data_IF_473670276703
#
_entry.id   IF_473670276703
#
_cell.length_a   1.000
_cell.length_b   1.000
_cell.length_c   1.000
_cell.angle_alpha   90.00
_cell.angle_beta   90.00
_cell.angle_gamma   90.00
#
_symmetry.space_group_name_H-M   'P 1'
#
loop_
_entity.id
_entity.type
_entity.pdbx_description
1 polymer ?
#
# COMPACT_ATOMS: atom_id res chain seq x y z
N UNK A 1 33.14 18.90 36.04
CA UNK A 1 32.60 19.33 37.32
C UNK A 1 30.95 18.44 36.94
N UNK A 2 30.30 19.03 35.99
CA UNK A 2 28.69 18.74 35.44
C UNK A 2 28.78 16.94 35.58
N UNK A 3 29.09 15.80 34.99
CA UNK A 3 29.47 15.02 34.26
C UNK A 3 29.87 14.02 35.78
N UNK A 4 30.33 15.13 37.34
CA UNK A 4 30.58 14.00 38.18
C UNK A 4 29.15 14.41 39.15
N UNK A 5 28.42 14.88 38.66
CA UNK A 5 27.00 15.24 39.41
C UNK A 5 26.43 14.38 39.22
N UNK A 6 25.80 14.47 37.67
CA UNK A 6 25.26 13.22 37.65
C UNK A 6 24.83 11.31 37.86
N UNK A 7 26.59 11.02 38.14
CA UNK A 7 26.93 10.20 38.91
C UNK A 7 26.39 9.61 40.75
N UNK A 8 26.19 10.68 41.14
CA UNK A 8 25.89 11.22 42.52
C UNK A 8 24.47 10.91 42.90
N UNK A 9 23.68 11.73 41.77
CA UNK A 9 22.54 11.56 41.89
C UNK A 9 21.85 10.99 41.25
N UNK A 10 22.06 9.96 40.63
CA UNK A 10 21.39 9.07 39.83
C UNK A 10 21.17 7.73 39.47
N UNK A 11 22.39 6.91 40.42
CA UNK A 11 22.80 5.13 40.14
C UNK A 11 21.95 4.75 40.52
N UNK A 12 20.42 5.09 40.88
CA UNK A 12 19.29 4.24 41.71
C UNK A 12 18.14 4.23 41.03
N UNK A 13 18.20 4.56 39.77
CA UNK A 13 17.28 5.16 38.93
C UNK A 13 17.24 4.95 37.66
N UNK A 14 18.09 3.92 37.06
CA UNK A 14 18.37 3.54 35.68
C UNK A 14 17.66 2.31 35.49
N UNK A 15 16.53 2.40 34.69
CA UNK A 15 15.22 1.77 34.68
C UNK A 15 15.70 0.52 33.48
N UNK A 16 17.49 0.08 33.22
CA UNK A 16 17.93 -1.12 32.74
C UNK A 16 18.88 -2.32 33.21
N UNK A 17 19.00 -1.57 34.60
CA UNK A 17 20.34 -2.57 35.75
C UNK A 17 18.99 -2.83 36.27
N UNK A 18 19.29 -4.68 36.32
CA UNK A 18 18.98 -5.21 37.18
C UNK A 18 19.27 -5.28 38.95
N UNK A 19 18.80 -4.44 40.09
CA UNK A 19 18.91 -4.34 41.07
C UNK A 19 18.07 -5.36 41.95
N UNK A 20 19.02 -6.88 41.80
CA UNK A 20 18.57 -8.16 42.14
C UNK A 20 19.14 -9.00 41.61
N UNK A 21 19.08 -10.29 41.93
CA UNK A 21 19.13 -11.51 41.66
C UNK A 21 18.66 -11.88 40.70
N UNK A 22 18.90 -12.87 39.32
CA UNK A 22 18.20 -13.34 38.64
C UNK A 22 17.99 -14.21 38.85
N UNK A 23 16.62 -15.17 38.65
CA UNK A 23 15.89 -16.00 38.91
C UNK A 23 14.92 -16.49 37.28
N UNK A 24 14.95 -17.64 37.29
CA UNK A 24 14.18 -17.81 36.00
C UNK A 24 12.88 -19.05 36.34
N UNK A 25 11.62 -18.92 36.31
CA UNK A 25 10.69 -20.36 36.76
C UNK A 25 10.20 -20.42 35.47
N UNK A 26 9.86 -21.60 35.54
CA UNK A 26 8.85 -22.57 34.06
C UNK A 26 7.84 -22.99 34.72
N UNK A 27 6.73 -22.20 33.99
CA UNK A 27 5.06 -22.48 34.30
C UNK A 27 4.22 -23.03 32.88
N UNK A 28 3.44 -23.79 33.20
CA UNK A 28 2.16 -24.78 32.16
C UNK A 28 2.09 -23.94 31.43
N UNK A 29 2.04 -22.34 31.98
CA UNK A 29 1.06 -21.42 31.65
C UNK A 29 1.29 -19.98 32.27
N UNK A 30 1.50 -19.02 31.23
CA UNK A 30 2.48 -17.32 31.72
C UNK A 30 0.84 -16.81 32.35
N UNK A 31 0.14 -17.12 31.92
CA UNK A 31 -1.50 -16.34 32.46
C UNK A 31 -1.66 -14.77 32.48
N UNK A 32 -1.47 -13.80 32.10
CA UNK A 32 -1.47 -12.89 31.89
C UNK A 32 -0.17 -12.01 33.26
N UNK A 33 0.60 -12.68 33.10
CA UNK A 33 2.05 -12.25 33.56
C UNK A 33 2.77 -11.44 33.02
N UNK A 34 3.15 -10.59 33.34
CA UNK A 34 3.82 -9.57 31.86
C UNK A 34 4.98 -9.13 32.62
N UNK A 35 6.21 -8.51 31.84
CA UNK A 35 7.64 -7.39 32.29
C UNK A 35 6.99 -6.46 33.24
N UNK A 36 7.69 -5.87 34.39
CA UNK A 36 7.23 -5.23 35.28
C UNK A 36 6.76 -5.78 36.29
N UNK A 37 5.78 -6.89 36.22
CA UNK A 37 4.80 -6.73 37.46
C UNK A 37 5.40 -7.29 38.65
N UNK A 38 4.90 -6.64 39.37
CA UNK A 38 5.89 -6.86 40.71
C UNK A 38 6.36 -8.72 41.40
N UNK A 39 7.06 -9.31 42.17
CA UNK A 39 7.62 -10.44 42.87
C UNK A 39 7.51 -10.60 44.13
N UNK A 40 6.51 -10.74 44.95
CA UNK A 40 6.48 -11.09 46.05
C UNK A 40 6.89 -12.29 47.26
N UNK A 41 7.29 -11.95 48.03
CA UNK A 41 7.87 -13.04 49.39
C UNK A 41 6.73 -12.97 50.23
N UNK A 42 5.95 -14.11 50.56
CA UNK A 42 4.98 -13.53 52.20
C UNK A 42 3.73 -12.30 51.87
N UNK A 43 3.54 -12.05 50.22
CA UNK A 43 3.00 -10.59 50.32
C UNK A 43 3.93 -9.47 50.16
N UNK A 44 4.89 -9.64 50.37
CA UNK A 44 6.04 -8.34 50.06
C UNK A 44 6.68 -8.45 48.48
N UNK A 45 6.32 -6.98 48.47
CA UNK A 45 7.27 -7.11 47.19
C UNK A 45 8.89 -6.77 47.62
N UNK A 46 9.47 -7.90 46.90
CA UNK A 46 10.80 -8.25 46.70
C UNK A 46 11.95 -8.01 45.21
N UNK A 47 11.01 -7.28 44.61
CA UNK A 47 11.40 -8.10 43.04
C UNK A 47 10.67 -7.51 42.08
N UNK A 48 11.11 -8.16 40.36
CA UNK A 48 10.05 -7.53 39.39
C UNK A 48 10.27 -8.70 38.43
N UNK A 49 9.66 -8.77 37.61
CA UNK A 49 9.60 -9.61 36.36
C UNK A 49 10.64 -8.91 35.60
N UNK A 50 11.08 -9.20 34.49
CA UNK A 50 12.44 -8.97 33.71
C UNK A 50 11.73 -9.41 32.60
N UNK A 51 11.22 -10.65 32.21
CA UNK A 51 10.69 -11.20 30.69
C UNK A 51 9.98 -12.59 30.78
N UNK A 52 9.09 -12.50 29.92
CA UNK A 52 8.26 -14.00 29.84
C UNK A 52 8.61 -14.13 28.19
N UNK A 53 8.96 -15.47 28.32
CA UNK A 53 8.92 -16.04 27.17
C UNK A 53 8.46 -17.45 26.92
N UNK A 54 8.41 -17.87 25.77
CA UNK A 54 8.38 -19.34 25.34
C UNK A 54 9.49 -20.21 25.38
N UNK A 55 9.27 -21.32 25.83
CA UNK A 55 10.30 -22.17 26.14
C UNK A 55 9.71 -23.45 25.72
N UNK A 56 9.83 -23.85 24.76
CA UNK A 56 8.79 -25.12 24.28
C UNK A 56 7.08 -25.09 24.30
N UNK A 57 7.07 -26.20 25.24
CA UNK A 57 5.45 -26.13 25.55
C UNK A 57 5.10 -26.12 27.13
N UNK A 58 6.13 -24.71 27.79
CA UNK A 58 6.08 -24.27 28.64
C UNK A 58 6.30 -22.80 28.72
N UNK A 59 5.88 -21.90 29.44
CA UNK A 59 6.39 -20.45 29.65
C UNK A 59 7.72 -20.71 30.82
N UNK A 60 8.50 -19.43 30.78
CA UNK A 60 9.85 -19.23 30.70
C UNK A 60 9.51 -18.11 31.59
N UNK A 61 9.64 -17.55 32.58
CA UNK A 61 9.20 -16.35 33.12
C UNK A 61 10.39 -15.95 33.83
N UNK A 62 11.50 -14.95 33.51
CA UNK A 62 12.24 -14.42 34.03
C UNK A 62 12.29 -13.03 35.19
N UNK A 63 12.87 -13.32 36.32
CA UNK A 63 12.35 -12.18 37.53
C UNK A 63 13.18 -12.22 38.06
N UNK A 64 13.54 -11.27 38.90
CA UNK A 64 14.63 -10.54 39.77
C UNK A 64 13.96 -10.19 41.54
N UNK A 65 15.01 -10.76 42.32
CA UNK A 65 14.74 -10.62 43.96
C UNK A 65 16.05 -9.78 44.31
N UNK A 66 15.24 -9.21 45.30
CA UNK A 66 16.75 -8.06 45.95
C UNK A 66 17.84 -9.22 46.71
N UNK A 67 18.91 -9.04 46.68
CA UNK A 67 19.81 -10.15 46.97
C UNK A 67 19.59 -10.51 48.70
N UNK A 68 19.40 -9.43 49.47
CA UNK A 68 18.80 -9.64 51.26
C UNK A 68 17.65 -10.98 51.18
N UNK A 69 17.05 -11.15 50.16
CA UNK A 69 15.97 -12.84 50.14
C UNK A 69 16.62 -13.85 49.78
N UNK A 70 16.91 -14.98 50.52
CA UNK A 70 17.56 -16.01 50.05
C UNK A 70 16.43 -17.15 49.45
N UNK A 71 16.40 -17.53 48.25
CA UNK A 71 16.06 -18.17 47.32
C UNK A 71 16.44 -19.60 47.25
N UNK A 72 16.14 -20.43 48.18
CA UNK A 72 16.33 -22.04 48.10
C UNK A 72 15.99 -22.90 47.35
N UNK A 73 16.80 -24.23 47.29
CA UNK A 73 16.64 -25.20 46.13
C UNK A 73 15.28 -25.97 46.00
N UNK A 74 14.75 -25.90 47.21
CA UNK A 74 13.13 -26.50 47.91
C UNK A 74 11.93 -25.15 47.20
N UNK A 75 12.04 -23.74 47.11
CA UNK A 75 11.79 -22.48 46.73
C UNK A 75 10.45 -23.35 45.36
N UNK A 76 9.44 -22.52 45.76
CA UNK A 76 7.87 -22.68 44.95
C UNK A 76 7.87 -20.69 44.15
N UNK A 77 7.18 -21.00 43.20
CA UNK A 77 6.99 -20.12 42.76
C UNK A 77 5.23 -20.41 41.96
N UNK A 78 4.24 -19.04 42.17
CA UNK A 78 3.18 -19.29 41.98
C UNK A 78 2.43 -17.72 40.96
N UNK A 79 2.17 -17.82 40.01
CA UNK A 79 1.45 -16.34 39.26
C UNK A 79 0.17 -17.11 40.00
N UNK A 80 -0.53 -15.42 41.02
CA UNK A 80 -1.54 -14.98 41.49
C UNK A 80 -2.43 -13.63 41.23
N UNK A 81 -3.26 -13.50 41.05
CA UNK A 81 -3.97 -11.69 41.16
C UNK A 81 -3.29 -11.61 42.16
N UNK A 82 -3.17 -9.86 42.02
CA UNK A 82 -2.49 -9.19 43.32
C UNK A 82 -3.49 -8.03 43.22
N UNK A 83 -4.37 -7.81 42.09
CA UNK A 83 -5.36 -6.15 42.60
C UNK A 83 -6.63 -6.68 42.10
N UNK A 84 -7.51 -5.67 42.54
CA UNK A 84 -9.05 -5.86 42.39
C UNK A 84 -9.27 -5.68 41.00
N UNK A 85 -8.49 -5.25 39.46
CA UNK A 85 -8.67 -5.01 38.80
C UNK A 85 -7.61 -6.13 37.81
N UNK A 86 -7.76 -7.50 38.64
CA UNK A 86 -7.06 -8.72 37.98
C UNK A 86 -5.70 -8.79 37.71
N UNK A 87 -4.26 -7.60 37.80
CA UNK A 87 -3.28 -7.77 37.60
C UNK A 87 -2.19 -8.84 38.22
N UNK A 88 -1.58 -9.47 37.75
CA UNK A 88 -0.48 -10.96 38.15
C UNK A 88 0.49 -10.37 38.57
N UNK A 89 0.67 -11.03 39.68
CA UNK A 89 2.25 -11.14 40.33
C UNK A 89 2.77 -12.13 40.56
N UNK A 90 3.87 -12.10 40.83
CA UNK A 90 4.99 -13.57 40.80
C UNK A 90 5.05 -13.70 42.07
N UNK A 91 4.32 -15.11 43.25
CA UNK A 91 4.63 -15.16 44.57
C UNK A 91 5.56 -16.21 44.77
N UNK A 92 6.94 -16.16 45.51
CA UNK A 92 7.93 -16.87 45.52
C UNK A 92 7.70 -17.24 47.06
N UNK A 93 7.76 -18.38 47.15
CA UNK A 93 7.74 -18.99 48.73
C UNK A 93 9.12 -19.70 48.61
N UNK A 94 10.32 -18.92 49.12
CA UNK A 94 11.64 -19.61 49.77
C UNK A 94 11.40 -20.43 50.58
N UNK A 95 12.08 -21.81 50.22
CA UNK A 95 12.27 -22.94 50.60
C UNK A 95 13.50 -24.04 50.79
N UNK A 96 14.18 -24.57 51.56
CA UNK A 96 15.36 -25.49 51.51
C UNK A 96 16.95 -23.99 51.31
N UNK A 97 17.76 -24.99 51.88
CA UNK A 97 19.20 -24.39 52.37
C UNK A 97 20.19 -24.39 50.94
N UNK A 98 19.84 -24.74 49.82
CA UNK A 98 20.46 -24.23 48.89
C UNK A 98 20.56 -23.53 48.17
N UNK A 99 21.51 -23.08 47.09
CA UNK A 99 21.46 -21.82 45.99
C UNK A 99 20.53 -22.63 44.72
N UNK A 100 19.24 -21.91 44.02
CA UNK A 100 19.33 -22.11 42.97
C UNK A 100 18.72 -21.00 42.23
N UNK A 101 19.20 -21.34 40.70
CA UNK A 101 18.94 -19.85 39.98
C UNK A 101 17.42 -20.12 38.64
N UNK A 102 16.96 -21.60 39.02
CA UNK A 102 15.94 -21.98 38.15
C UNK A 102 15.16 -22.52 39.19
N UNK A 103 13.71 -22.32 39.47
CA UNK A 103 12.64 -23.15 39.78
C UNK A 103 11.88 -23.78 38.51
N UNK A 104 12.05 -25.30 38.31
CA UNK A 104 11.46 -26.18 37.97
C UNK A 104 9.81 -26.27 37.39
N UNK A 105 9.19 -27.03 36.49
CA UNK A 105 7.80 -26.61 36.48
C UNK A 105 6.84 -27.68 37.66
N UNK A 106 7.66 -28.76 38.09
CA UNK A 106 7.03 -29.38 39.29
C UNK A 106 6.68 -28.43 40.59
N UNK A 107 7.50 -27.70 40.20
CA UNK A 107 7.87 -26.21 41.50
C UNK A 107 7.37 -24.63 41.53
N UNK A 108 6.11 -25.07 40.21
CA UNK A 108 5.27 -23.89 39.69
C UNK A 108 4.26 -24.26 39.63
N UNK A 109 3.41 -22.95 39.76
CA UNK A 109 1.66 -22.72 39.73
C UNK A 109 1.08 -22.04 38.72
N UNK A 110 0.51 -22.28 38.16
CA UNK A 110 0.16 -21.37 37.02
C UNK A 110 -1.33 -20.27 37.33
N UNK A 111 -2.07 -19.51 37.17
CA UNK A 111 -3.04 -18.61 37.92
C UNK A 111 -4.02 -19.95 37.67
N UNK A 112 -4.96 -19.79 38.26
CA UNK A 112 -6.38 -20.55 38.02
C UNK A 112 -7.57 -19.86 37.22
N UNK A 113 -7.67 -20.67 35.91
CA UNK A 113 -8.32 -19.88 35.15
C UNK A 113 -9.76 -20.29 34.93
N UNK A 114 -10.85 -19.23 34.78
CA UNK A 114 -12.34 -19.64 34.81
C UNK A 114 -12.41 -20.23 33.82
N UNK A 115 -11.07 -20.51 32.73
CA UNK A 115 -11.13 -21.89 31.54
C UNK A 115 -11.11 -23.19 32.22
N UNK A 116 -9.93 -23.06 32.95
CA UNK A 116 -9.82 -24.08 33.94
C UNK A 116 -10.87 -24.75 34.56
N UNK A 117 -11.49 -23.60 35.38
CA UNK A 117 -12.92 -24.27 36.56
C UNK A 117 -13.89 -24.43 35.51
N UNK A 118 -13.89 -24.11 34.42
CA UNK A 118 -15.01 -24.81 33.57
C UNK A 118 -14.55 -25.99 32.68
N UNK A 119 -13.21 -26.34 32.57
CA UNK A 119 -12.86 -27.33 32.15
C UNK A 119 -12.80 -28.86 32.97
N UNK A 120 -12.49 -28.32 34.32
CA UNK A 120 -13.01 -29.08 35.39
C UNK A 120 -14.15 -29.06 35.75
N UNK A 121 -15.21 -28.45 35.99
CA UNK A 121 -16.60 -28.43 36.09
C UNK A 121 -16.84 -29.41 34.90
N UNK A 122 -16.57 -29.84 33.45
CA UNK A 122 -17.27 -30.37 32.37
C UNK A 122 -15.97 -31.78 32.51
N UNK A 123 -15.43 -32.05 33.27
CA UNK A 123 -14.87 -32.73 33.30
C UNK A 123 -14.92 -34.07 34.59
N UNK A 124 -15.60 -33.34 35.64
CA UNK A 124 -15.89 -33.68 36.99
C UNK A 124 -17.27 -34.15 36.14
N UNK A 125 -18.21 -33.75 35.61
CA UNK A 125 -19.46 -33.89 35.29
C UNK A 125 -19.75 -35.36 34.12
N UNK A 126 -17.98 -35.34 33.22
CA UNK A 126 -18.02 -36.49 32.91
C UNK A 126 -17.28 -37.54 33.78
N UNK A 127 -17.04 -37.42 34.87
CA UNK A 127 -16.87 -38.56 35.66
C UNK A 127 -17.85 -39.13 36.41
N UNK A 128 -18.84 -38.06 36.11
CA UNK A 128 -20.15 -38.81 37.22
C UNK A 128 -21.15 -39.65 36.26
N UNK A 129 -20.33 -41.30 36.77
CA UNK A 129 -20.60 -41.97 36.28
C UNK A 129 -22.24 -42.65 36.31
N UNK A 130 -23.27 -42.01 36.03
CA UNK A 130 -24.91 -42.47 36.14
C UNK A 130 -25.13 -43.86 36.10
N UNK A 131 -24.38 -44.72 35.34
CA UNK A 131 -24.68 -45.96 36.08
C UNK A 131 -24.55 -46.87 37.25
N UNK A 132 -23.47 -45.99 38.15
CA UNK A 132 -23.00 -46.37 39.24
C UNK A 132 -23.56 -45.53 40.48
N UNK A 133 -24.30 -44.22 40.16
CA UNK A 133 -25.05 -43.40 41.00
C UNK A 133 -26.35 -44.00 40.94
N UNK A 134 -26.65 -44.43 39.89
CA UNK A 134 -28.04 -44.93 40.27
C UNK A 134 -28.28 -45.88 40.63
N UNK A 135 -27.38 -47.10 40.67
CA UNK A 135 -26.86 -48.14 41.69
C UNK A 135 -26.50 -48.47 42.32
N UNK A 136 -25.66 -47.22 43.31
CA UNK A 136 -25.70 -46.90 44.97
C UNK A 136 -27.38 -46.43 45.43
N UNK A 137 -27.92 -45.52 44.43
CA UNK A 137 -29.16 -45.36 44.83
C UNK A 137 -30.18 -46.56 45.14
N UNK A 138 -29.85 -47.41 44.12
CA UNK A 138 -30.91 -48.50 43.92
C UNK A 138 -30.54 -49.74 45.51
N UNK A 139 -29.44 -49.70 45.66
CA UNK A 139 -28.64 -49.99 46.78
C UNK A 139 -29.58 -49.91 48.34
N UNK A 140 -29.36 -48.39 47.98
CA UNK A 140 -29.86 -47.41 49.66
C UNK A 140 -31.17 -47.60 49.66
N UNK A 141 -31.90 -47.64 48.41
CA UNK A 141 -33.88 -47.70 48.72
C UNK A 141 -34.01 -49.27 49.11
N UNK A 142 -33.47 -49.67 48.54
CA UNK A 142 -33.41 -51.74 48.41
C UNK A 142 -33.36 -51.71 50.16
N UNK A 143 -31.94 -51.08 50.86
CA UNK A 143 -31.73 -51.43 52.50
C UNK A 143 -32.65 -50.53 52.87
N UNK A 144 -33.70 -49.70 52.39
CA UNK A 144 -34.48 -48.72 53.31
C UNK A 144 -36.05 -49.29 53.12
N UNK A 145 -36.19 -50.24 52.06
CA UNK A 145 -37.65 -50.40 51.83
C UNK A 145 -38.51 -51.35 52.86
N UNK A 146 -37.42 -52.44 53.71
CA UNK A 146 -37.60 -52.77 55.32
C UNK A 146 -37.82 -52.02 56.49
N UNK A 147 -37.70 -51.08 56.16
CA UNK A 147 -38.15 -50.48 57.36
C UNK A 147 -38.59 -48.95 57.36
N UNK A 148 -40.05 -49.36 58.05
CA UNK A 148 -41.39 -49.05 59.13
C UNK A 148 -41.91 -47.70 58.03
N UNK A 149 -43.29 -47.60 58.82
CA UNK A 149 -43.92 -46.35 57.74
C UNK A 149 -43.52 -45.22 58.21
N UNK A 150 -42.79 -44.32 59.31
CA UNK A 150 -42.28 -43.28 59.64
C UNK A 150 -40.91 -42.70 58.79
N UNK A 151 -40.49 -43.68 57.89
CA UNK A 151 -39.33 -43.58 57.68
C UNK A 151 -40.20 -43.14 55.41
N UNK A 152 -41.44 -43.67 55.37
CA UNK A 152 -41.97 -43.12 54.15
C UNK A 152 -42.02 -41.26 53.86
N UNK A 153 -42.00 -41.13 55.47
CA UNK A 153 -42.24 -39.02 55.00
C UNK A 153 -41.32 -38.91 54.89
N UNK A 154 -39.84 -39.30 55.14
CA UNK A 154 -38.64 -38.89 54.99
C UNK A 154 -37.91 -39.30 54.10
N UNK A 155 -37.98 -40.18 53.54
CA UNK A 155 -38.30 -40.80 52.10
C UNK A 155 -38.77 -39.53 51.00
N UNK A 156 -40.04 -39.01 51.33
CA UNK A 156 -40.75 -38.30 50.56
C UNK A 156 -40.16 -36.63 50.82
N UNK A 157 -39.76 -36.53 51.72
CA UNK A 157 -39.00 -35.15 51.75
C UNK A 157 -38.05 -35.13 51.39
N UNK A 158 -37.17 -36.14 51.11
CA UNK A 158 -35.79 -36.06 50.45
C UNK A 158 -35.84 -35.91 48.84
N UNK A 159 -36.67 -37.14 48.37
CA UNK A 159 -37.49 -36.85 46.81
C UNK A 159 -37.99 -35.72 46.32
N UNK A 160 -38.37 -34.85 46.90
CA UNK A 160 -39.17 -33.45 47.41
C UNK A 160 -37.96 -32.64 47.61
N UNK A 161 -36.88 -32.59 48.20
CA UNK A 161 -35.70 -31.84 48.08
C UNK A 161 -34.91 -31.87 47.00
N UNK A 162 -34.49 -33.82 46.71
CA UNK A 162 -33.86 -33.59 45.09
C UNK A 162 -34.35 -33.49 43.95
N UNK A 163 -35.95 -33.23 44.37
CA UNK A 163 -36.33 -32.52 43.12
C UNK A 163 -36.21 -30.99 43.20
N UNK A 164 -36.05 -30.36 43.80
CA UNK A 164 -35.78 -29.16 44.30
C UNK A 164 -34.38 -28.89 43.51
N UNK A 165 -33.47 -29.42 44.21
CA UNK A 165 -32.08 -29.28 43.68
C UNK A 165 -31.94 -29.67 42.07
N UNK A 166 -33.17 -30.91 41.85
CA UNK A 166 -32.39 -30.90 40.03
C UNK A 166 -33.16 -29.73 39.19
N UNK A 167 -34.26 -29.14 39.75
CA UNK A 167 -34.61 -27.74 39.04
C UNK A 167 -33.39 -26.52 39.34
N UNK A 168 -33.15 -26.44 39.97
CA UNK A 168 -32.06 -25.30 40.47
C UNK A 168 -30.81 -25.70 39.34
N UNK A 169 -30.26 -27.26 39.54
CA UNK A 169 -29.49 -27.24 38.39
C UNK A 169 -29.58 -27.27 36.95
N UNK A 170 -30.98 -27.39 36.72
CA UNK A 170 -31.20 -27.20 35.68
C UNK A 170 -31.53 -25.20 34.96
N UNK A 171 -31.81 -24.41 36.13
CA UNK A 171 -31.55 -23.08 36.18
C UNK A 171 -30.01 -22.83 36.12
N UNK A 172 -29.23 -23.70 36.48
CA UNK A 172 -27.87 -23.62 36.67
C UNK A 172 -27.22 -23.43 35.41
N UNK A 173 -27.66 -24.51 34.09
CA UNK A 173 -27.44 -25.28 33.48
C UNK A 173 -27.97 -24.26 31.92
N UNK A 174 -28.91 -23.72 32.20
CA UNK A 174 -29.44 -22.42 31.17
C UNK A 174 -28.61 -21.12 31.68
N UNK A 175 -28.41 -20.97 32.66
CA UNK A 175 -27.49 -19.91 32.82
C UNK A 175 -25.78 -19.68 32.47
N UNK A 176 -25.30 -20.72 32.62
CA UNK A 176 -24.41 -20.90 31.79
C UNK A 176 -24.03 -21.36 30.07
N UNK A 177 -24.99 -21.44 29.83
CA UNK A 177 -25.80 -21.94 28.44
C UNK A 177 -25.66 -20.25 27.50
N UNK A 178 -26.45 -19.57 28.21
CA UNK A 178 -26.62 -18.26 28.05
C UNK A 178 -25.31 -17.15 28.07
N UNK A 179 -24.56 -17.29 29.32
CA UNK A 179 -23.22 -17.18 29.50
C UNK A 179 -22.32 -17.35 28.13
N UNK A 180 -22.37 -18.57 28.29
CA UNK A 180 -21.29 -19.14 26.70
C UNK A 180 -21.56 -18.31 25.62
N UNK A 181 -23.42 -18.19 25.40
CA UNK A 181 -23.48 -17.99 24.25
C UNK A 181 -23.03 -16.01 24.11
N UNK A 182 -23.64 -15.55 25.01
CA UNK A 182 -22.73 -14.04 25.19
C UNK A 182 -21.32 -14.26 24.95
N UNK A 183 -20.58 -15.01 25.68
CA UNK A 183 -19.11 -14.99 25.41
C UNK A 183 -19.02 -15.31 24.16
N UNK A 184 -19.20 -16.73 22.87
CA UNK A 184 -19.07 -16.61 21.94
C UNK A 184 -19.32 -15.13 20.80
N UNK A 185 -20.59 -14.63 21.30
CA UNK A 185 -21.16 -13.23 20.12
C UNK A 185 -19.68 -11.89 20.88
N UNK A 186 -19.31 -11.99 21.82
CA UNK A 186 -18.29 -11.06 22.21
C UNK A 186 -17.16 -11.45 21.42
N UNK A 187 -16.30 -12.70 21.59
CA UNK A 187 -15.55 -13.83 20.05
C UNK A 187 -15.84 -13.48 19.31
N UNK A 188 -16.37 -13.77 18.75
CA UNK A 188 -17.09 -12.89 17.55
C UNK A 188 -16.82 -11.85 16.81
N UNK A 189 -17.37 -10.53 17.32
CA UNK A 189 -17.10 -9.49 17.02
C UNK A 189 -15.68 -8.94 17.61
N UNK A 190 -15.14 -9.51 18.37
CA UNK A 190 -13.46 -9.09 18.73
C UNK A 190 -12.91 -9.74 17.48
N UNK A 191 -13.01 -10.68 16.89
CA UNK A 191 -12.38 -11.03 15.22
C UNK A 191 -12.95 -10.23 14.26
N UNK A 192 -14.13 -9.72 14.26
CA UNK A 192 -14.57 -9.15 13.02
C UNK A 192 -13.89 -7.25 13.38
N UNK A 193 -13.89 -6.63 15.15
CA UNK A 193 -12.76 -5.89 14.85
C UNK A 193 -11.65 -5.51 14.57
N UNK A 194 -10.97 -7.18 14.74
CA UNK A 194 -10.06 -7.16 14.59
C UNK A 194 -9.28 -7.19 12.87
N UNK A 195 -10.51 -7.98 11.78
CA UNK A 195 -10.72 -7.56 10.87
C UNK A 195 -10.71 -6.30 10.07
N UNK A 196 -11.49 -5.60 11.03
CA UNK A 196 -11.62 -3.96 10.13
C UNK A 196 -10.29 -2.98 10.42
N UNK A 197 -9.76 -3.56 11.49
CA UNK A 197 -7.92 -2.89 12.03
C UNK A 197 -7.38 -3.49 10.51
N UNK A 198 -7.00 -4.73 10.45
CA UNK A 198 -6.52 -5.14 9.30
C UNK A 198 -6.69 -4.68 8.39
N UNK A 199 -8.33 -4.46 7.94
CA UNK A 199 -8.64 -3.89 6.40
C UNK A 199 -8.47 -2.17 6.24
N UNK A 200 -8.38 -2.00 7.22
CA UNK A 200 -7.99 -0.28 7.78
C UNK A 200 -6.76 -0.19 7.05
N UNK A 201 -5.51 -1.04 7.31
CA UNK A 201 -4.16 -0.81 6.87
C UNK A 201 -4.29 -1.04 5.47
N UNK A 202 -4.94 -1.81 4.79
CA UNK A 202 -5.20 -2.20 3.44
C UNK A 202 -5.53 -0.85 3.02
N UNK A 203 -6.38 0.11 3.67
CA UNK A 203 -6.76 1.15 2.88
C UNK A 203 -6.15 2.19 3.00
N UNK A 204 -5.42 2.09 4.52
CA UNK A 204 -4.50 3.40 4.73
C UNK A 204 -3.15 2.98 3.40
N UNK A 205 -2.73 2.09 3.43
CA UNK A 205 -1.44 1.29 2.09
C UNK A 205 -2.34 1.77 0.84
N UNK A 206 -3.51 1.37 0.25
CA UNK A 206 -3.98 2.20 -0.72
C UNK A 206 -3.98 3.37 -1.18
N UNK A 207 -4.24 4.49 0.53
CA UNK A 207 -4.11 6.31 0.20
C UNK A 207 -2.65 6.15 0.20
N UNK A 208 -1.92 6.03 0.34
CA UNK A 208 -0.31 6.41 0.48
C UNK A 208 0.23 5.94 -0.88
N UNK A 209 -0.76 4.68 -1.43
CA UNK A 209 -0.62 4.66 -3.09
C UNK A 209 -0.71 5.73 -3.83
N UNK A 210 -1.82 6.04 -3.29
CA UNK A 210 -2.66 6.90 -4.64
C UNK A 210 -2.20 8.35 -4.23
N UNK A 211 -1.35 8.89 -3.20
CA UNK A 211 -1.11 9.79 -2.74
C UNK A 211 0.51 9.69 -3.62
N UNK A 212 1.36 8.89 -3.28
CA UNK A 212 2.36 8.74 -4.04
C UNK A 212 2.02 9.04 -5.67
N UNK A 213 0.86 8.67 -6.15
CA UNK A 213 0.92 8.22 -7.97
C UNK A 213 0.08 10.07 -8.41
N UNK A 214 -0.40 10.48 -7.24
CA UNK A 214 -0.40 12.35 -7.26
C UNK A 214 0.69 13.08 -7.61
N UNK A 215 1.74 12.84 -6.51
CA UNK A 215 2.63 13.58 -6.31
C UNK A 215 3.42 13.48 -7.44
N UNK A 216 3.63 12.47 -8.19
CA UNK A 216 4.35 11.82 -9.41
C UNK A 216 3.75 12.69 -10.80
N UNK A 217 2.21 12.73 -10.45
CA UNK A 217 0.98 13.32 -11.40
C UNK A 217 0.94 14.76 -11.54
N UNK A 218 1.38 15.40 -10.51
CA UNK A 218 1.75 16.76 -10.00
C UNK A 218 3.03 17.50 -10.99
N UNK A 219 3.96 16.36 -10.20
CA UNK A 219 5.37 16.78 -10.61
C UNK A 219 5.49 16.27 -11.99
N UNK A 220 4.68 15.62 -12.93
CA UNK A 220 5.10 15.64 -14.49
C UNK A 220 4.33 16.62 -15.20
N UNK A 221 3.16 17.08 -14.59
CA UNK A 221 2.31 18.20 -14.84
C UNK A 221 3.26 19.62 -14.88
N UNK A 222 4.26 19.95 -13.31
CA UNK A 222 4.85 20.37 -13.93
C UNK A 222 6.38 21.19 -14.39
N UNK A 223 6.62 19.73 -14.69
CA UNK A 223 7.63 19.15 -16.07
C UNK A 223 6.98 19.59 -17.39
N UNK A 224 5.68 19.41 -17.97
CA UNK A 224 4.81 19.59 -19.21
C UNK A 224 5.19 20.92 -19.07
N UNK A 225 4.83 21.78 -17.91
CA UNK A 225 4.51 23.27 -18.04
C UNK A 225 5.66 23.87 -18.03
N UNK A 226 6.87 23.76 -17.40
CA UNK A 226 7.89 24.48 -17.98
C UNK A 226 8.27 23.79 -19.52
N UNK A 227 8.21 22.47 -19.96
CA UNK A 227 8.71 22.43 -21.27
C UNK A 227 7.70 23.23 -22.00
N UNK A 228 6.25 23.44 -22.27
CA UNK A 228 5.58 24.51 -22.53
C UNK A 228 5.64 25.93 -22.77
N UNK A 229 5.95 26.17 -21.52
CA UNK A 229 6.86 27.87 -21.51
C UNK A 229 8.20 27.78 -21.99
N UNK A 230 8.84 27.40 -22.22
CA UNK A 230 10.28 27.28 -22.40
C UNK A 230 9.68 27.23 -24.24
N UNK A 231 9.32 26.09 -24.54
CA UNK A 231 8.50 26.00 -25.70
C UNK A 231 8.19 27.18 -26.17
N UNK A 232 7.39 27.63 -25.62
CA UNK A 232 6.84 29.39 -25.98
C UNK A 232 7.84 30.47 -25.67
N UNK A 233 8.71 30.58 -25.00
CA UNK A 233 10.05 31.68 -24.88
C UNK A 233 10.99 31.50 -26.00
N UNK A 234 11.31 30.11 -26.38
CA UNK A 234 11.94 29.93 -27.63
C UNK A 234 11.66 30.17 -28.94
N UNK A 235 10.21 30.04 -28.96
CA UNK A 235 9.60 30.40 -30.30
C UNK A 235 9.47 31.88 -29.98
N UNK A 236 9.06 32.82 -29.33
CA UNK A 236 9.05 34.35 -29.43
C UNK A 236 10.79 34.34 -29.57
N UNK A 237 11.95 33.80 -28.87
CA UNK A 237 13.09 34.67 -29.43
C UNK A 237 13.48 34.29 -30.99
N UNK A 238 12.52 33.62 -31.44
CA UNK A 238 13.24 33.08 -33.01
C UNK A 238 11.97 33.39 -34.02
N UNK A 239 11.15 33.88 -33.23
CA UNK A 239 9.33 35.31 -34.17
C UNK A 239 9.81 36.45 -34.22
N UNK A 240 10.20 37.60 -33.33
CA UNK A 240 10.92 38.90 -32.95
C UNK A 240 11.66 39.27 -34.19
N UNK A 241 12.89 38.47 -34.03
CA UNK A 241 13.90 38.70 -35.34
C UNK A 241 13.21 38.34 -37.19
N UNK A 242 12.20 37.54 -36.83
CA UNK A 242 11.67 37.33 -38.31
C UNK A 242 10.76 37.95 -38.52
N UNK A 243 10.10 39.17 -37.54
CA UNK A 243 9.30 40.16 -37.87
C UNK A 243 10.06 41.04 -37.96
N UNK A 244 11.15 41.33 -37.40
CA UNK A 244 12.32 42.62 -37.78
C UNK A 244 12.34 42.19 -39.05
N UNK A 245 13.04 41.00 -39.23
CA UNK A 245 13.17 41.01 -41.10
C UNK A 245 12.42 40.93 -42.21
N UNK A 246 11.16 40.67 -41.56
CA UNK A 246 9.70 41.22 -42.91
C UNK A 246 9.50 42.42 -42.62
N UNK A 247 9.48 43.22 -41.55
CA UNK A 247 9.52 44.56 -41.40
C UNK A 247 10.41 45.55 -42.42
N UNK A 248 11.77 45.04 -42.33
CA UNK A 248 13.15 46.08 -42.80
C UNK A 248 12.66 45.17 -44.17
N UNK A 249 12.29 44.24 -44.61
CA UNK A 249 11.73 43.69 -46.58
C UNK A 249 10.67 44.87 -46.79
N UNK A 250 9.75 45.10 -45.91
CA UNK A 250 8.53 45.18 -46.34
C UNK A 250 8.78 47.53 -46.66
N UNK A 251 10.00 47.62 -45.42
CA UNK A 251 10.22 49.27 -45.16
C UNK A 251 11.10 49.53 -46.26
N UNK A 252 12.24 48.35 -47.11
CA UNK A 252 12.72 48.88 -48.00
C UNK A 252 11.82 48.75 -49.49
N UNK A 253 10.84 47.64 -49.67
CA UNK A 253 9.47 48.17 -50.21
C UNK A 253 9.32 48.93 -50.94
N UNK A 254 8.94 49.57 -49.79
CA UNK A 254 7.79 50.94 -49.36
C UNK A 254 8.98 52.07 -49.80
N UNK A 255 10.25 52.19 -48.84
CA UNK A 255 11.45 53.44 -49.66
C UNK A 255 11.58 53.29 -51.06
N UNK A 256 11.63 51.92 -51.66
CA UNK A 256 12.20 51.80 -53.34
C UNK A 256 10.60 51.96 -54.01
N UNK A 257 9.55 51.68 -53.04
CA UNK A 257 8.17 51.79 -54.06
C UNK A 257 8.40 52.46 -55.57
N UNK A 258 8.91 53.88 -55.57
CA UNK A 258 8.87 55.12 -56.49
C UNK A 258 9.97 54.58 -57.57
N UNK A 259 11.10 54.12 -56.83
CA UNK A 259 11.99 53.37 -57.54
C UNK A 259 11.46 52.02 -58.31
N UNK A 260 10.75 50.94 -57.89
CA UNK A 260 10.37 49.97 -58.23
C UNK A 260 8.91 50.45 -59.60
N UNK A 261 8.32 51.27 -59.12
CA UNK A 261 7.08 51.51 -59.90
C UNK A 261 7.69 52.75 -61.37
N UNK A 262 8.53 53.15 -61.02
CA UNK A 262 10.24 54.06 -62.17
C UNK A 262 10.66 53.23 -63.07
N UNK A 263 10.68 52.06 -62.86
CA UNK A 263 11.89 50.76 -63.70
C UNK A 263 10.34 50.07 -63.78
N UNK A 264 9.44 49.79 -63.42
CA UNK A 264 8.74 49.11 -64.19
C UNK A 264 8.09 50.15 -65.43
N UNK A 265 7.62 51.46 -65.27
CA UNK A 265 7.18 52.44 -66.33
C UNK A 265 7.99 51.95 -67.70
N UNK A 266 9.46 52.45 -67.20
CA UNK A 266 10.65 52.06 -68.56
C UNK A 266 10.77 51.20 -68.50
N UNK A 267 10.46 50.06 -67.80
CA UNK A 267 10.33 48.46 -68.65
C UNK A 267 9.79 48.17 -70.00
N UNK A 268 8.68 48.82 -70.45
CA UNK A 268 7.99 49.13 -71.84
C UNK A 268 8.81 49.57 -72.63
N UNK A 269 9.89 50.47 -72.55
CA UNK A 269 10.71 51.23 -72.98
C UNK A 269 11.75 50.53 -73.29
N UNK A 270 12.56 50.16 -72.21
CA UNK A 270 13.37 49.33 -72.02
C UNK A 270 13.20 47.79 -73.26
N UNK A 271 12.14 47.41 -73.07
CA UNK A 271 11.87 46.21 -73.46
C UNK A 271 11.32 46.16 -75.16
N UNK A 272 11.14 47.58 -75.50
CA UNK A 272 10.84 48.15 -77.03
C UNK A 272 12.45 48.34 -77.81
N UNK A 273 12.95 48.98 -76.54
CA UNK A 273 14.31 49.43 -77.79
C UNK A 273 15.42 48.48 -77.61
N UNK A 274 15.57 46.92 -76.18
CA UNK A 274 16.33 45.77 -76.45
C UNK A 274 15.32 45.14 -77.51
N UNK A 275 14.32 45.25 -77.80
CA UNK A 275 13.08 43.97 -79.09
C UNK A 275 13.56 44.44 -80.11
N UNK A 276 13.96 46.28 -80.44
CA UNK A 276 14.23 46.59 -81.83
C UNK A 276 15.90 46.59 -81.83
N UNK A 277 16.90 46.80 -81.12
CA UNK A 277 17.90 46.13 -81.46
C UNK A 277 18.20 44.89 -81.59
N UNK A 278 17.26 43.69 -81.03
CA UNK A 278 17.41 42.37 -81.32
C UNK A 278 16.69 42.01 -82.25
N UNK A 279 15.83 42.49 -82.96
CA UNK A 279 15.31 42.69 -84.15
C UNK A 279 16.05 43.71 -85.15
N UNK A 280 16.30 44.03 -85.09
CA UNK A 280 17.79 44.61 -85.98
C UNK A 280 18.51 44.11 -86.57
N UNK A 281 19.32 43.24 -85.56
CA UNK A 281 21.01 42.33 -85.84
C UNK A 281 20.65 40.92 -87.02
N UNK A 282 20.72 40.92 -87.91
CA UNK A 282 20.50 40.11 -88.29
C UNK A 282 21.67 39.12 -87.78
N UNK A 283 21.32 37.68 -87.17
CA UNK A 283 21.66 36.34 -86.43
C UNK A 283 20.76 36.37 -84.71
N UNK A 284 20.32 37.60 -84.26
CA UNK A 284 19.48 37.49 -82.56
C UNK A 284 18.39 36.60 -82.49
N UNK A 285 18.64 35.48 -82.49
CA UNK A 285 17.76 34.35 -81.76
C UNK A 285 17.65 34.35 -80.23
N UNK A 286 16.64 34.97 -79.52
CA UNK A 286 16.57 34.93 -78.47
C UNK A 286 16.10 33.47 -77.96
N UNK A 287 16.89 32.34 -77.79
CA UNK A 287 16.05 31.13 -77.20
C UNK A 287 16.24 31.26 -75.74
N UNK A 288 14.97 31.74 -74.73
CA UNK A 288 14.72 31.64 -73.76
C UNK A 288 14.89 29.99 -72.61
N UNK A 289 15.47 29.91 -72.51
CA UNK A 289 15.57 28.55 -71.69
C UNK A 289 14.50 28.10 -70.83
N UNK A 290 13.50 27.15 -71.92
CA UNK A 290 12.10 27.12 -70.86
C UNK A 290 10.97 27.72 -71.75
N UNK A 291 10.87 28.92 -72.76
CA UNK A 291 9.90 28.77 -73.43
C UNK A 291 10.17 28.13 -75.04
N UNK A 292 9.35 27.33 -75.58
CA UNK A 292 8.92 26.57 -77.12
C UNK A 292 9.82 27.82 -77.93
N UNK A 293 9.97 27.15 -79.08
CA UNK A 293 10.24 28.40 -79.94
C UNK A 293 8.89 29.01 -80.59
N UNK A 294 9.49 29.66 -80.94
CA UNK A 294 8.26 30.78 -81.59
C UNK A 294 7.02 30.38 -82.21
N UNK A 295 7.41 29.21 -83.04
CA UNK A 295 6.66 28.23 -84.22
C UNK A 295 6.01 27.67 -83.35
N UNK A 296 6.58 27.07 -81.78
CA UNK A 296 5.81 26.04 -81.10
C UNK A 296 4.67 27.21 -80.19
N UNK A 297 4.97 27.98 -79.64
CA UNK A 297 4.25 28.80 -79.11
C UNK A 297 3.30 29.75 -79.93
N UNK A 298 3.08 29.46 -80.98
CA UNK A 298 2.00 30.05 -81.78
C UNK A 298 1.16 29.11 -81.78
N UNK A 299 1.54 27.73 -82.42
CA UNK A 299 0.93 26.47 -82.05
C UNK A 299 -0.31 26.53 -80.38
N UNK A 300 0.88 26.30 -79.70
CA UNK A 300 -0.43 26.29 -78.44
C UNK A 300 -1.00 27.45 -77.81
N UNK A 301 -0.87 28.33 -78.39
CA UNK A 301 -1.74 29.68 -77.81
C UNK A 301 -2.96 29.47 -79.04
N UNK A 302 -2.74 28.61 -80.21
CA UNK A 302 -4.18 28.75 -80.76
C UNK A 302 -5.11 27.46 -80.70
N UNK A 303 -4.43 26.59 -80.14
CA UNK A 303 -4.66 25.49 -79.72
C UNK A 303 -5.60 25.52 -78.08
N UNK A 304 -4.91 26.23 -77.47
CA UNK A 304 -5.32 26.91 -76.75
C UNK A 304 -6.68 27.87 -76.37
N UNK A 305 -6.91 28.94 -77.29
CA UNK A 305 -7.85 29.32 -77.74
C UNK A 305 -8.64 28.88 -78.89
N UNK A 306 -8.40 28.03 -79.62
CA UNK A 306 -9.53 27.23 -80.73
C UNK A 306 -9.16 26.03 -80.56
N UNK A 307 -9.58 25.32 -79.26
CA UNK A 307 -9.95 24.01 -79.12
C UNK A 307 -10.88 23.07 -80.20
N UNK A 308 -10.07 22.15 -81.17
CA UNK A 308 -10.47 21.56 -81.79
C UNK A 308 -10.57 21.36 -83.57
N UNK A 309 -10.04 22.55 -83.71
CA UNK A 309 -9.10 22.60 -85.17
C UNK A 309 -7.74 22.53 -85.59
N UNK A 310 -6.81 22.22 -86.60
CA UNK A 310 -5.61 22.20 -86.71
C UNK A 310 -5.52 23.96 -87.02
N UNK A 311 -4.40 24.30 -85.99
CA UNK A 311 -3.94 25.34 -86.34
C UNK A 311 -3.62 25.82 -87.61
N UNK A 312 -3.85 26.51 -88.51
CA UNK A 312 -2.92 27.63 -89.59
C UNK A 312 -1.37 27.35 -89.96
N UNK A 313 -1.16 27.74 -88.59
CA UNK A 313 0.30 27.61 -88.34
C UNK A 313 0.71 26.35 -88.28
N UNK A 314 0.08 24.90 -87.92
CA UNK A 314 0.66 23.81 -87.74
C UNK A 314 0.76 23.18 -89.34
N UNK A 315 -0.70 23.71 -90.10
CA UNK A 315 -0.15 23.43 -91.44
C UNK A 315 0.53 23.77 -92.36
N UNK A 316 1.24 25.09 -91.91
CA UNK A 316 1.85 25.73 -92.34
C UNK A 316 3.59 25.50 -92.10
N UNK A 317 3.87 25.16 -90.92
CA UNK A 317 4.93 24.60 -90.47
C UNK A 317 5.01 23.19 -90.55
N UNK A 318 4.02 22.05 -90.92
CA UNK A 318 4.48 21.09 -92.09
C UNK A 318 4.44 21.50 -93.57
N UNK A 319 4.20 22.29 -94.02
CA UNK A 319 3.86 22.83 -95.36
C UNK A 319 5.33 22.99 -95.72
N UNK A 320 6.55 24.27 -94.37
CA UNK A 320 7.62 24.63 -94.45
C UNK A 320 8.80 22.74 -94.63
N UNK A 321 8.50 22.21 -93.57
CA UNK A 321 9.48 20.78 -93.61
C UNK A 321 8.79 20.14 -94.68
N UNK A 322 7.51 19.77 -95.78
CA UNK A 322 7.83 19.80 -96.51
C UNK A 322 8.42 19.80 -97.87
N UNK A 323 8.62 21.28 -98.21
CA UNK A 323 9.07 22.10 -98.88
C UNK A 323 9.84 21.94 -98.87
N UNK A 324 11.37 21.99 -98.16
CA UNK A 324 12.51 21.73 -98.08
C UNK A 324 13.17 19.83 -98.14
N UNK A 325 12.27 18.89 -98.06
CA UNK A 325 12.67 17.62 -98.72
C UNK A 325 12.75 17.60 -100.11
N UNK A 326 12.28 18.42 -101.04
CA UNK A 326 11.97 18.21 -102.58
C UNK A 326 13.00 19.07 -103.44
N UNK A 327 14.19 19.09 -103.34
CA UNK A 327 15.41 19.37 -104.63
C UNK A 327 16.33 18.05 -104.90
N UNK A 328 15.96 16.57 -104.61
CA UNK A 328 17.02 16.22 -105.54
C UNK A 328 17.55 16.18 -106.75
N UNK A 329 18.35 16.53 -107.60
CA UNK A 329 18.93 15.71 -108.60
C UNK A 329 20.61 15.32 -108.51
N UNK A 330 20.91 14.35 -109.46
CA UNK A 330 22.20 14.00 -109.01
C UNK A 330 23.18 13.69 -109.79
N UNK A 331 24.45 13.08 -108.79
CA UNK A 331 25.62 13.29 -109.96
C UNK A 331 26.39 11.52 -110.08
N UNK A 332 26.10 11.27 -111.41
CA UNK A 332 26.96 10.06 -111.39
C UNK A 332 27.11 10.34 -113.16
N UNK A 333 28.08 10.53 -114.25
CA UNK A 333 29.05 9.13 -114.10
C UNK A 333 30.37 9.20 -113.05
#
# INVERSE_FOLDING_TARGET
MACLVLVSFGYTSLPFWPQGKSYQGYFADAGGIMSGNDVTVSGIRVGKVTKVALAGASAQVSFTIDRKVRVGDQSLAAIRTDTVLGEKALSVTPAGAGSVTMIPLERTRSPYTLNNALQDLGGNVRNLDKPRFEEALAVLTDSMRDATPQLRGALDGVTALSRSINRRDEALGQLLTHAKSVTGVLNQRAAQVNRLVLDGNQLFAALDDRRQALGALIAGIDDVSQQLSGFVTDNQNEIGPTLDKLNLVLDNMIERKDRIAGALDRLPGYATTLGEVVASGPGFQINLYGLPPPTLSEVLLDIYFQPGKIPDSLADYLRGMISERTVIKPKSP
#
